data_IF_556974266301
#
_entry.id   IF_556974266301
#
_cell.length_a   1.000
_cell.length_b   1.000
_cell.length_c   1.000
_cell.angle_alpha   90.00
_cell.angle_beta   90.00
_cell.angle_gamma   90.00
#
_symmetry.space_group_name_H-M   'P 1'
#
loop_
_entity.id
_entity.type
_entity.pdbx_description
1 polymer ?
#
# COMPACT_ATOMS: atom_id res chain seq x y z
N UNK A 1 -13.84 -19.38 10.86
CA UNK A 1 -13.46 -20.44 10.46
C UNK A 1 -12.81 -20.90 8.69
N UNK A 2 -11.59 -20.18 8.49
CA UNK A 2 -10.62 -20.39 7.50
C UNK A 2 -10.67 -21.68 6.95
N UNK A 3 -11.14 -22.00 6.08
CA UNK A 3 -10.60 -23.85 5.52
C UNK A 3 -8.95 -23.34 4.48
N UNK A 4 -8.22 -23.68 5.44
CA UNK A 4 -7.02 -24.15 4.78
C UNK A 4 -7.12 -25.10 3.08
N UNK A 5 -7.06 -23.99 2.10
CA UNK A 5 -6.79 -25.09 0.76
C UNK A 5 -4.93 -25.19 0.10
N UNK A 6 -5.39 -26.66 0.66
CA UNK A 6 -3.75 -27.12 0.27
C UNK A 6 -3.56 -26.76 -1.37
N UNK A 7 -2.81 -26.24 -2.15
CA UNK A 7 -3.04 -26.03 -3.58
C UNK A 7 -1.45 -26.73 -3.67
N UNK A 8 -1.80 -28.24 -4.59
CA UNK A 8 -0.38 -28.86 -5.27
C UNK A 8 -0.20 -28.22 -6.51
N UNK A 9 1.19 -28.48 -6.65
CA UNK A 9 1.62 -28.17 -7.77
C UNK A 9 2.24 -29.61 -7.85
N UNK A 10 1.93 -29.81 -9.44
CA UNK A 10 2.12 -31.55 -10.05
C UNK A 10 3.71 -30.96 -10.62
N UNK A 11 4.56 -31.35 -10.43
CA UNK A 11 5.90 -31.45 -10.83
C UNK A 11 6.12 -32.81 -11.64
N UNK A 12 5.97 -32.49 -13.19
CA UNK A 12 6.70 -34.45 -14.15
C UNK A 12 8.15 -34.45 -13.78
N UNK A 13 7.59 -35.94 -13.28
CA UNK A 13 9.27 -36.74 -13.13
C UNK A 13 9.47 -36.42 -11.74
N UNK A 14 9.72 -37.92 -11.01
CA UNK A 14 9.51 -37.88 -9.70
C UNK A 14 8.28 -37.30 -8.29
N UNK A 15 7.82 -38.34 -7.70
CA UNK A 15 6.85 -37.71 -6.69
C UNK A 15 7.02 -37.38 -5.28
N UNK A 16 7.69 -36.38 -5.83
CA UNK A 16 7.77 -35.14 -4.32
C UNK A 16 6.60 -34.41 -4.22
N UNK A 17 5.48 -34.78 -3.43
CA UNK A 17 4.42 -33.39 -3.31
C UNK A 17 5.43 -32.83 -2.15
N UNK A 18 5.86 -31.62 -2.73
CA UNK A 18 5.97 -30.37 -2.60
C UNK A 18 4.90 -29.36 -1.57
N UNK A 19 4.47 -29.56 -0.41
CA UNK A 19 3.74 -28.90 0.49
C UNK A 19 3.81 -27.56 0.48
N UNK A 20 3.61 -26.70 -0.23
CA UNK A 20 4.03 -24.87 0.08
C UNK A 20 3.39 -24.65 1.37
N UNK A 21 3.97 -24.41 2.50
CA UNK A 21 3.21 -23.67 3.70
C UNK A 21 3.41 -22.02 3.39
N UNK A 22 2.75 -21.61 2.78
CA UNK A 22 2.55 -20.06 2.68
C UNK A 22 2.71 -19.40 4.04
N UNK A 23 3.59 -18.19 3.98
CA UNK A 23 4.36 -17.35 5.34
C UNK A 23 3.55 -16.47 5.43
N UNK A 24 2.95 -16.58 6.75
CA UNK A 24 1.97 -15.60 7.06
C UNK A 24 3.13 -14.25 7.91
N UNK A 25 3.88 -14.30 8.66
CA UNK A 25 4.54 -14.12 8.89
C UNK A 25 4.69 -12.48 8.72
N UNK A 26 4.92 -11.33 9.39
CA UNK A 26 5.00 -9.98 8.72
C UNK A 26 5.68 -9.32 9.50
N UNK A 27 7.09 -8.97 9.03
CA UNK A 27 8.10 -8.14 9.41
C UNK A 27 7.67 -6.69 9.75
N UNK A 28 6.97 -6.06 10.92
CA UNK A 28 6.89 -4.70 10.89
C UNK A 28 8.40 -3.92 11.05
N UNK A 29 8.12 -2.75 10.65
CA UNK A 29 8.87 -1.85 11.11
C UNK A 29 8.42 -0.48 10.71
N UNK A 30 8.60 0.31 12.23
CA UNK A 30 8.54 2.08 11.97
C UNK A 30 9.61 2.59 11.51
N UNK A 31 9.16 3.34 10.50
CA UNK A 31 10.32 4.46 10.02
C UNK A 31 10.44 5.83 10.83
N UNK A 32 9.73 6.37 11.37
CA UNK A 32 9.43 7.82 11.93
C UNK A 32 9.26 8.50 10.68
N UNK A 33 9.25 9.98 10.80
CA UNK A 33 9.80 11.07 10.03
C UNK A 33 11.10 10.56 8.52
N UNK A 34 10.81 10.33 7.59
CA UNK A 34 11.54 9.80 6.40
C UNK A 34 11.71 10.57 5.43
N UNK A 35 12.24 11.14 4.30
CA UNK A 35 12.24 11.28 3.09
C UNK A 35 11.12 10.52 2.25
N UNK A 36 10.08 10.66 1.28
CA UNK A 36 9.76 9.75 0.35
C UNK A 36 10.78 8.94 -0.44
N UNK A 37 11.96 9.67 -0.86
CA UNK A 37 12.64 8.86 -1.97
C UNK A 37 12.90 7.30 -1.24
N UNK A 38 13.75 8.50 -0.11
CA UNK A 38 14.42 7.05 0.47
C UNK A 38 13.72 5.76 1.02
N UNK A 39 12.56 5.93 1.34
CA UNK A 39 11.57 4.81 1.33
C UNK A 39 10.84 3.90 0.04
N UNK A 40 10.99 5.00 -0.44
CA UNK A 40 10.37 4.52 -2.11
C UNK A 40 11.67 3.28 -2.39
N UNK A 41 12.37 3.75 -2.33
CA UNK A 41 14.03 3.18 -2.50
C UNK A 41 13.96 1.30 -1.98
N UNK A 42 13.81 1.91 -0.74
CA UNK A 42 13.47 1.04 0.39
C UNK A 42 12.24 -0.62 0.01
N UNK A 43 11.14 0.02 -0.26
CA UNK A 43 9.87 -0.47 -1.17
C UNK A 43 10.53 -1.12 -2.01
N UNK A 44 11.26 -0.72 -3.02
CA UNK A 44 12.06 -1.96 -4.80
C UNK A 44 12.89 -2.44 -4.29
N UNK A 45 13.41 -2.37 -2.93
CA UNK A 45 14.53 -3.13 -2.91
C UNK A 45 14.25 -4.31 -2.26
N UNK A 46 13.00 -4.10 -1.11
CA UNK A 46 12.30 -5.55 -0.47
C UNK A 46 11.20 -6.35 -1.24
N UNK A 47 10.73 -5.01 -2.42
CA UNK A 47 10.01 -5.83 -3.66
C UNK A 47 10.95 -6.60 -4.36
N UNK A 48 12.20 -6.32 -4.95
CA UNK A 48 13.09 -7.23 -5.82
C UNK A 48 13.87 -8.12 -4.75
N UNK A 49 13.93 -8.10 -3.24
CA UNK A 49 13.98 -8.98 -2.86
C UNK A 49 13.48 -10.26 -2.56
N UNK A 50 12.13 -9.98 -2.39
CA UNK A 50 10.97 -11.05 -2.20
C UNK A 50 10.82 -11.57 -3.43
N UNK A 51 10.59 -10.81 -4.94
CA UNK A 51 11.01 -11.53 -6.45
C UNK A 51 11.99 -12.49 -6.10
N UNK A 52 13.18 -12.14 -5.83
CA UNK A 52 14.27 -13.59 -6.28
C UNK A 52 14.68 -14.36 -5.60
N UNK A 53 13.99 -14.33 -4.01
CA UNK A 53 13.20 -15.49 -3.54
C UNK A 53 12.43 -16.13 -3.95
N UNK A 54 11.24 -15.99 -4.87
CA UNK A 54 10.11 -16.40 -5.02
C UNK A 54 10.57 -17.06 -6.21
N UNK A 55 11.86 -16.28 -7.06
CA UNK A 55 12.21 -16.88 -8.65
C UNK A 55 13.30 -18.28 -8.17
N UNK A 56 13.79 -18.09 -7.07
CA UNK A 56 14.83 -19.10 -6.93
C UNK A 56 14.11 -20.50 -6.50
N UNK A 57 12.76 -19.96 -5.74
CA UNK A 57 12.11 -21.39 -5.38
C UNK A 57 11.33 -22.21 -7.06
N UNK A 58 11.55 -21.10 -7.59
CA UNK A 58 10.93 -22.37 -9.13
C UNK A 58 11.83 -23.55 -9.52
N UNK A 59 13.13 -23.49 -9.30
CA UNK A 59 14.09 -24.16 -9.39
C UNK A 59 15.07 -24.69 -8.63
N UNK A 60 14.62 -24.98 -7.25
CA UNK A 60 15.47 -25.96 -6.30
C UNK A 60 14.19 -26.95 -5.96
N UNK A 61 14.56 -27.82 -4.80
CA UNK A 61 14.41 -28.61 -4.17
C UNK A 61 13.35 -28.47 -3.24
N UNK A 62 13.84 -27.38 -1.81
CA UNK A 62 13.59 -26.71 -1.16
C UNK A 62 13.46 -25.22 -1.40
N UNK A 63 11.59 -25.17 -0.63
CA UNK A 63 11.48 -23.89 -1.18
C UNK A 63 11.52 -22.68 0.49
N UNK A 64 12.20 -22.02 0.14
CA UNK A 64 12.28 -20.81 1.09
C UNK A 64 10.89 -20.49 1.36
N UNK A 65 10.71 -19.90 2.37
CA UNK A 65 9.33 -19.04 2.64
C UNK A 65 9.42 -17.58 1.98
N UNK A 66 8.96 -17.00 1.17
CA UNK A 66 9.02 -15.21 0.93
C UNK A 66 8.59 -14.87 2.19
N UNK A 67 9.57 -13.40 2.14
CA UNK A 67 9.25 -12.41 3.24
C UNK A 67 7.83 -11.33 2.99
N UNK A 68 7.40 -10.89 4.03
CA UNK A 68 6.25 -9.81 3.77
C UNK A 68 6.73 -8.97 4.75
N UNK A 69 6.68 -7.93 4.78
CA UNK A 69 6.86 -6.57 5.13
C UNK A 69 5.59 -5.52 5.62
N UNK A 70 5.77 -4.60 6.61
CA UNK A 70 4.83 -3.34 6.98
C UNK A 70 5.44 -2.63 7.30
N UNK A 71 6.08 -1.99 6.78
CA UNK A 71 6.64 -0.59 7.03
C UNK A 71 5.77 1.06 7.08
N UNK A 72 5.81 1.46 8.35
CA UNK A 72 5.05 2.41 8.64
C UNK A 72 5.99 3.90 8.79
N UNK A 73 5.51 4.75 8.00
CA UNK A 73 6.16 6.06 8.15
C UNK A 73 5.31 7.34 8.28
N UNK A 74 6.28 8.37 8.64
CA UNK A 74 5.21 9.72 7.87
C UNK A 74 6.42 10.66 6.88
N UNK A 75 6.09 11.27 6.39
CA UNK A 75 7.23 11.87 4.82
C UNK A 75 7.12 13.24 5.25
N UNK A 76 7.79 14.15 4.89
CA UNK A 76 8.37 15.79 5.13
C UNK A 76 6.82 15.82 3.63
N UNK A 77 6.36 17.03 3.59
CA UNK A 77 5.65 17.46 2.85
C UNK A 77 5.93 17.12 1.15
N UNK A 78 4.96 15.98 0.65
CA UNK A 78 5.38 15.69 -1.08
C UNK A 78 3.87 15.29 -1.67
N UNK A 79 4.37 15.98 -2.76
CA UNK A 79 3.24 15.25 -4.05
C UNK A 79 3.29 13.99 -4.38
N UNK A 80 2.35 13.13 -4.93
CA UNK A 80 2.80 11.83 -5.19
C UNK A 80 1.51 11.76 -6.65
N UNK A 81 2.48 11.92 -7.81
CA UNK A 81 1.54 11.67 -9.40
C UNK A 81 1.62 9.94 -9.38
N UNK A 82 0.07 9.34 -9.40
CA UNK A 82 0.03 7.81 -10.00
C UNK A 82 0.65 7.89 -11.53
N UNK A 83 0.42 6.21 -11.58
CA UNK A 83 0.94 5.72 -13.12
C UNK A 83 -0.43 6.55 -14.25
N UNK A 84 -1.81 6.72 -13.50
CA UNK A 84 -2.95 7.51 -13.89
C UNK A 84 -3.55 8.19 -14.19
N UNK A 85 -2.69 9.35 -13.40
CA UNK A 85 -2.29 10.84 -12.55
C UNK A 85 -2.38 11.63 -14.16
N UNK A 86 -2.82 12.78 -13.95
CA UNK A 86 -2.62 13.93 -14.67
C UNK A 86 -2.04 15.10 -14.37
N UNK A 87 -0.92 15.38 -14.63
CA UNK A 87 0.02 16.32 -14.07
C UNK A 87 -0.91 18.04 -13.60
N UNK A 88 -1.90 18.16 -14.76
CA UNK A 88 -2.82 19.23 -14.31
C UNK A 88 -3.79 19.20 -12.96
N UNK A 89 -3.85 17.99 -12.44
CA UNK A 89 -4.23 18.51 -11.19
C UNK A 89 -3.10 18.06 -10.36
N UNK A 90 -2.11 19.23 -10.61
CA UNK A 90 -1.08 19.67 -9.53
C UNK A 90 -2.32 21.02 -9.82
N UNK A 91 -2.35 21.89 -9.32
CA UNK A 91 -2.64 23.33 -9.30
C UNK A 91 -1.74 23.90 -8.64
N UNK A 92 -0.54 24.11 -8.63
CA UNK A 92 0.81 24.35 -8.45
C UNK A 92 1.80 24.27 -9.06
N UNK A 93 2.54 25.23 -9.82
CA UNK A 93 3.70 25.14 -10.76
C UNK A 93 4.92 24.20 -10.00
N UNK A 94 5.39 23.17 -10.17
CA UNK A 94 6.20 22.14 -9.66
C UNK A 94 7.43 23.15 -9.16
N UNK A 95 8.03 24.11 -10.08
CA UNK A 95 9.19 24.96 -9.37
C UNK A 95 8.56 26.11 -8.07
N UNK A 96 7.19 26.05 -7.79
CA UNK A 96 6.90 26.90 -6.71
C UNK A 96 6.50 26.53 -5.26
N UNK A 97 6.71 24.41 -5.44
CA UNK A 97 6.56 23.44 -4.15
C UNK A 97 7.26 23.70 -3.43
N UNK A 98 8.88 24.45 -3.42
CA UNK A 98 9.83 24.66 -2.45
C UNK A 98 9.68 25.62 -1.21
N UNK A 99 8.67 27.02 -1.89
CA UNK A 99 7.64 27.54 -1.19
C UNK A 99 7.05 27.30 0.10
N UNK A 100 6.64 25.95 -0.21
CA UNK A 100 5.54 25.58 1.03
C UNK A 100 6.23 23.76 1.31
N UNK A 101 7.89 24.09 1.18
CA UNK A 101 8.16 22.73 2.07
C UNK A 101 7.80 21.51 1.56
N UNK A 102 7.30 21.55 0.27
CA UNK A 102 6.97 20.09 -0.27
C UNK A 102 7.77 20.18 -1.41
N UNK A 103 8.00 18.63 -1.92
CA UNK A 103 8.34 18.11 -3.42
C UNK A 103 7.39 17.34 -4.20
N UNK A 104 7.76 16.84 -4.97
CA UNK A 104 6.85 16.34 -5.91
C UNK A 104 7.38 14.90 -6.71
N UNK A 105 6.89 13.78 -6.85
CA UNK A 105 7.34 12.71 -7.61
C UNK A 105 6.15 11.84 -8.24
N UNK A 106 6.83 11.41 -9.77
CA UNK A 106 6.15 10.70 -10.46
C UNK A 106 6.46 9.28 -10.30
N UNK A 107 5.06 8.71 -9.72
CA UNK A 107 5.57 7.28 -9.33
C UNK A 107 4.82 6.19 -9.94
N UNK A 108 4.98 4.87 -10.07
CA UNK A 108 4.09 4.00 -10.38
C UNK A 108 3.27 3.15 -9.18
N UNK A 109 2.67 4.32 -8.44
CA UNK A 109 1.40 3.27 -7.86
C UNK A 109 0.41 3.68 -8.69
N UNK A 110 -0.98 2.79 -8.39
CA UNK A 110 -2.03 3.05 -8.88
C UNK A 110 -2.84 4.43 -8.38
N UNK A 111 -3.84 4.78 -8.79
CA UNK A 111 -4.43 6.01 -9.13
C UNK A 111 -3.69 7.58 -9.44
N UNK A 112 -4.25 8.72 -8.86
CA UNK A 112 -3.92 10.27 -9.12
C UNK A 112 -3.09 10.75 -8.30
N UNK A 113 -2.67 11.83 -8.22
CA UNK A 113 -2.51 12.50 -7.50
C UNK A 113 -2.66 12.94 -6.09
N UNK A 114 -1.73 12.28 -5.03
CA UNK A 114 -2.04 12.97 -3.54
C UNK A 114 -0.90 13.54 -2.95
N UNK A 115 -1.39 13.91 -1.61
CA UNK A 115 -0.30 14.94 -0.71
C UNK A 115 -0.08 13.31 0.16
N UNK A 116 1.25 13.99 1.15
CA UNK A 116 2.00 13.19 2.19
C UNK A 116 2.44 14.19 3.05
N UNK A 117 2.13 14.33 4.04
CA UNK A 117 3.33 15.14 4.90
C UNK A 117 2.93 14.56 6.71
N UNK A 118 3.41 15.45 7.06
CA UNK A 118 3.58 15.65 8.53
C UNK A 118 2.05 14.44 9.53
N UNK A 119 1.77 14.10 10.52
CA UNK A 119 0.41 13.44 11.42
C UNK A 119 0.54 13.17 10.27
N UNK A 120 0.21 12.09 9.16
CA UNK A 120 -0.43 11.31 8.72
C UNK A 120 0.29 9.72 8.02
N UNK A 121 -0.06 8.98 8.97
CA UNK A 121 0.65 7.77 9.07
C UNK A 121 0.26 7.06 7.51
N UNK A 122 1.50 6.59 6.62
CA UNK A 122 1.55 6.36 5.68
C UNK A 122 2.23 4.56 6.10
N UNK A 123 1.32 3.53 5.25
CA UNK A 123 1.37 2.33 5.53
C UNK A 123 2.01 1.36 4.03
N UNK A 124 3.07 0.86 4.26
CA UNK A 124 3.59 0.31 2.95
C UNK A 124 3.67 -1.20 2.87
N UNK A 125 2.66 -2.32 2.82
CA UNK A 125 2.38 -3.34 3.04
C UNK A 125 3.18 -4.11 1.77
N UNK A 126 4.55 -4.47 1.68
CA UNK A 126 4.90 -5.16 0.91
C UNK A 126 5.14 -6.60 1.04
N UNK A 127 3.82 -7.02 0.36
CA UNK A 127 3.68 -8.80 0.36
C UNK A 127 3.85 -9.52 -0.61
N UNK A 128 3.95 -11.04 -0.47
CA UNK A 128 3.50 -11.76 -1.23
C UNK A 128 2.06 -12.50 -1.13
N UNK A 129 1.53 -11.64 -1.99
CA UNK A 129 0.02 -11.64 -1.84
C UNK A 129 -0.14 -13.68 -1.80
N UNK A 130 0.56 -14.31 -2.66
CA UNK A 130 0.55 -15.91 -3.03
C UNK A 130 0.20 -16.45 -1.99
N UNK A 131 1.32 -15.82 -0.19
CA UNK A 131 0.81 -16.51 0.98
C UNK A 131 -0.10 -16.08 1.67
N UNK A 132 -0.95 -15.11 0.76
CA UNK A 132 -2.49 -15.10 1.49
C UNK A 132 -3.97 -15.30 0.33
N UNK A 133 -3.76 -14.48 -0.19
CA UNK A 133 -4.44 -14.90 -1.15
C UNK A 133 -4.10 -13.84 -3.05
N UNK A 134 -4.22 -14.45 -3.87
CA UNK A 134 -4.28 -13.74 -5.35
C UNK A 134 -5.73 -13.10 -5.95
N UNK A 135 -5.76 -11.92 -5.02
CA UNK A 135 -7.06 -10.99 -5.33
C UNK A 135 -6.64 -9.55 -5.39
N UNK A 136 -6.68 -8.85 -5.80
CA UNK A 136 -5.97 -7.40 -5.71
C UNK A 136 -7.23 -6.67 -5.47
N UNK A 137 -8.56 -7.11 -5.78
CA UNK A 137 -9.40 -6.13 -5.17
C UNK A 137 -10.12 -6.71 -3.68
N UNK A 138 -9.60 -7.70 -3.44
CA UNK A 138 -10.17 -8.48 -2.10
C UNK A 138 -9.29 -8.16 -1.14
N UNK A 139 -7.50 -7.56 -1.22
CA UNK A 139 -6.53 -6.82 -0.86
C UNK A 139 -6.97 -5.60 -0.86
N UNK A 140 -7.28 -4.98 -1.43
CA UNK A 140 -7.95 -3.62 -1.59
C UNK A 140 -8.95 -2.88 0.02
N UNK A 141 -10.20 -4.09 -0.34
CA UNK A 141 -10.76 -4.52 0.64
C UNK A 141 -10.42 -4.60 2.28
N UNK A 142 -9.12 -5.57 2.06
CA UNK A 142 -9.04 -5.68 3.05
C UNK A 142 -8.02 -5.08 4.33
N UNK A 143 -7.49 -4.18 3.34
CA UNK A 143 -6.52 -2.96 3.45
C UNK A 143 -7.27 -1.88 4.12
N UNK A 144 -8.67 -1.21 3.71
CA UNK A 144 -9.58 -0.82 4.15
C UNK A 144 -10.66 -1.32 5.51
N UNK A 145 -10.38 -2.66 5.43
CA UNK A 145 -11.07 -3.23 6.84
C UNK A 145 -10.29 -2.97 7.49
N UNK A 146 -9.14 -3.15 7.78
CA UNK A 146 -8.01 -2.97 8.92
C UNK A 146 -8.18 -1.31 9.40
N UNK A 147 -7.92 -0.25 8.43
CA UNK A 147 -8.62 0.96 8.60
C UNK A 147 -9.46 1.12 9.43
N UNK A 148 -10.59 0.79 8.60
CA UNK A 148 -11.99 0.71 9.67
C UNK A 148 -12.21 0.05 10.57
N UNK A 149 -12.07 -0.98 11.17
CA UNK A 149 -11.31 -1.62 12.56
C UNK A 149 -10.92 -0.59 13.65
N UNK A 150 -9.72 -0.13 12.85
CA UNK A 150 -8.64 0.76 13.77
C UNK A 150 -9.73 1.98 13.99
N UNK A 151 -10.48 2.84 13.12
CA UNK A 151 -11.09 3.76 13.60
C UNK A 151 -12.49 3.74 14.55
N UNK A 152 -13.00 2.72 14.65
CA UNK A 152 -13.69 1.62 15.44
C UNK A 152 -13.34 1.44 16.89
N UNK A 153 -11.79 1.52 16.60
CA UNK A 153 -10.89 1.40 17.72
C UNK A 153 -10.91 2.15 19.13
N UNK A 154 -10.75 3.63 17.94
CA UNK A 154 -11.12 4.83 18.86
C UNK A 154 -12.35 6.09 18.73
N UNK A 155 -13.60 4.98 18.51
CA UNK A 155 -14.39 5.53 18.96
C UNK A 155 -15.43 6.44 17.19
N UNK A 156 -14.97 6.19 15.97
CA UNK A 156 -14.86 6.56 15.21
C UNK A 156 -15.77 5.79 14.01
N UNK A 157 -16.52 6.51 13.47
CA UNK A 157 -17.43 5.83 12.88
C UNK A 157 -17.00 5.74 11.19
N UNK A 158 -16.49 4.79 10.89
CA UNK A 158 -15.82 5.07 9.39
C UNK A 158 -16.41 3.95 8.75
N UNK A 159 -16.32 4.11 6.74
CA UNK A 159 -16.65 2.86 6.31
C UNK A 159 -16.56 3.52 4.45
N UNK A 160 -16.57 2.63 3.76
CA UNK A 160 -16.69 2.41 2.49
C UNK A 160 -17.69 3.40 1.61
N UNK A 161 -17.76 4.15 0.20
CA UNK A 161 -18.45 4.47 -0.19
C UNK A 161 -18.02 3.42 -1.63
N UNK A 162 -20.18 2.71 -2.50
CA UNK A 162 -19.73 2.56 -3.11
C UNK A 162 -19.12 2.90 -4.79
N UNK A 163 -17.91 2.04 -5.22
CA UNK A 163 -17.80 2.16 -6.79
C UNK A 163 -16.21 3.15 -6.26
N UNK A 164 -15.82 3.56 -4.87
CA UNK A 164 -14.47 4.43 -4.43
C UNK A 164 -13.76 3.56 -4.04
N UNK A 165 -11.94 3.49 -4.10
CA UNK A 165 -11.33 3.33 -3.35
C UNK A 165 -10.55 4.28 -1.88
N UNK A 166 -11.07 4.02 -0.67
CA UNK A 166 -10.58 4.81 0.55
C UNK A 166 -11.42 3.86 1.62
N UNK A 167 -11.48 4.81 2.86
CA UNK A 167 -12.41 4.56 4.18
C UNK A 167 -12.59 6.25 4.15
N UNK A 168 -13.94 6.90 4.21
CA UNK A 168 -14.44 8.00 4.97
C UNK A 168 -15.05 7.62 6.25
N UNK A 169 -15.25 8.75 6.86
CA UNK A 169 -15.95 9.33 8.08
C UNK A 169 -17.30 10.11 7.79
N UNK A 170 -18.21 9.75 8.20
CA UNK A 170 -19.37 10.24 7.86
C UNK A 170 -19.79 9.84 6.04
N UNK A 171 -19.53 8.19 6.00
CA UNK A 171 -19.30 8.19 4.59
C UNK A 171 -20.97 7.82 4.23
N UNK A 172 -21.96 8.07 5.32
CA UNK A 172 -23.60 8.00 4.81
C UNK A 172 -23.65 9.32 4.45
N UNK A 173 -23.57 10.32 5.27
CA UNK A 173 -23.46 11.65 4.83
C UNK A 173 -23.69 12.43 2.95
N UNK A 174 -23.97 13.79 3.36
CA UNK A 174 -23.81 14.45 1.86
C UNK A 174 -22.53 14.93 1.32
N UNK A 175 -21.74 15.15 2.51
CA UNK A 175 -20.36 15.65 2.60
C UNK A 175 -18.91 14.65 3.43
N UNK A 176 -18.92 13.47 2.78
CA UNK A 176 -18.09 12.26 3.53
C UNK A 176 -16.96 12.88 2.78
N UNK A 177 -16.16 12.92 4.22
CA UNK A 177 -14.69 12.99 4.42
C UNK A 177 -13.74 11.51 4.06
N UNK A 178 -12.68 11.98 3.67
CA UNK A 178 -11.50 10.39 3.25
C UNK A 178 -10.59 10.61 4.82
N UNK A 179 -10.78 10.12 5.02
CA UNK A 179 -9.62 9.83 6.51
C UNK A 179 -8.68 8.70 5.80
N UNK A 180 -8.85 8.08 4.65
CA UNK A 180 -7.43 7.21 4.40
C UNK A 180 -8.03 6.82 2.88
N UNK A 181 -6.86 7.28 2.22
CA UNK A 181 -6.74 7.25 0.78
C UNK A 181 -5.61 5.82 0.44
N UNK A 182 -6.14 4.97 -0.63
CA UNK A 182 -5.23 3.65 -1.19
C UNK A 182 -4.65 3.81 -2.72
N UNK A 183 -3.39 3.49 -2.41
CA UNK A 183 -2.68 3.10 -3.96
C UNK A 183 -1.43 2.28 -3.73
N UNK A 184 -1.79 1.31 -4.46
CA UNK A 184 -1.36 0.43 -4.69
C UNK A 184 -0.22 -0.62 -6.14
N UNK A 185 0.50 -1.00 -6.07
CA UNK A 185 1.08 -1.90 -7.37
C UNK A 185 1.20 -3.31 -6.52
N UNK A 186 1.05 -4.23 -7.57
CA UNK A 186 1.57 -5.35 -7.57
C UNK A 186 2.07 -5.63 -8.81
N UNK A 187 3.33 -6.94 -8.66
CA UNK A 187 3.95 -7.35 -9.62
C UNK A 187 4.37 -8.50 -9.01
N UNK A 188 3.66 -9.67 -10.11
CA UNK A 188 4.41 -11.14 -9.66
C UNK A 188 3.30 -11.65 -8.17
N UNK A 189 2.46 -10.44 -8.38
CA UNK A 189 1.76 -10.94 -6.81
C UNK A 189 2.61 -10.79 -5.87
N UNK A 190 3.15 -9.86 -6.10
CA UNK A 190 4.15 -8.40 -4.44
C UNK A 190 3.59 -7.56 -4.58
N UNK A 191 2.59 -6.92 -3.64
CA UNK A 191 2.23 -6.02 -3.35
C UNK A 191 3.45 -4.85 -3.29
N UNK A 192 3.25 -3.28 -3.45
CA UNK A 192 4.25 -2.17 -2.83
C UNK A 192 3.19 -1.06 -3.02
N UNK A 193 3.73 0.08 -2.17
CA UNK A 193 3.08 1.15 -1.87
C UNK A 193 1.46 0.23 -0.96
N UNK A 194 0.77 1.39 -0.67
CA UNK A 194 -0.10 1.22 0.49
C UNK A 194 -1.16 2.18 0.49
N UNK A 195 -1.22 2.47 1.49
CA UNK A 195 -2.03 3.66 1.81
C UNK A 195 -1.32 4.32 2.78
N UNK A 196 -2.02 5.93 2.83
CA UNK A 196 -2.33 6.68 3.70
C UNK A 196 -3.43 7.63 4.34
N UNK A 197 -2.94 7.33 5.78
CA UNK A 197 -3.58 7.31 7.01
C UNK A 197 -3.91 8.79 7.34
N UNK A 198 -4.99 9.82 7.32
CA UNK A 198 -4.79 11.18 7.70
C UNK A 198 -5.45 11.25 9.55
N UNK A 199 -4.70 11.13 10.14
CA UNK A 199 -4.45 11.65 11.63
C UNK A 199 -4.27 12.37 12.36
N UNK A 200 -3.38 13.69 12.12
CA UNK A 200 -2.97 14.94 12.17
C UNK A 200 -2.63 15.87 11.24
N UNK A 201 -2.58 15.24 10.39
CA UNK A 201 -2.16 15.97 8.96
C UNK A 201 -2.95 17.23 8.71
N UNK A 202 -1.70 18.71 7.80
CA UNK A 202 -2.64 19.59 7.63
C UNK A 202 -3.12 19.70 6.48
N UNK A 203 -4.37 19.34 6.20
CA UNK A 203 -5.40 19.16 5.24
C UNK A 203 -5.38 20.04 4.02
N UNK A 204 -4.43 21.53 4.54
CA UNK A 204 -4.66 22.60 3.90
C UNK A 204 -4.01 22.05 2.59
N UNK A 205 -2.84 21.39 2.52
CA UNK A 205 -2.16 21.14 1.56
C UNK A 205 -2.81 20.33 0.54
N UNK A 206 -3.99 19.64 0.82
CA UNK A 206 -5.03 19.03 -0.38
C UNK A 206 -5.72 20.15 -1.59
N UNK A 207 -5.59 21.45 -1.02
CA UNK A 207 -5.95 22.67 -1.48
C UNK A 207 -5.07 22.96 -3.08
N UNK A 208 -3.62 22.49 -3.00
CA UNK A 208 -2.72 22.56 -4.54
C UNK A 208 -2.97 21.51 -5.56
N UNK A 209 -4.20 20.63 -5.46
CA UNK A 209 -4.33 19.44 -5.81
C UNK A 209 -5.92 18.92 -6.23
N UNK A 210 -6.08 18.70 -7.07
CA UNK A 210 -7.25 17.84 -7.50
C UNK A 210 -7.30 16.60 -7.46
N UNK A 211 -7.77 16.69 -5.67
CA UNK A 211 -7.70 14.68 -5.48
C UNK A 211 -8.77 13.47 -6.08
N UNK A 212 -8.09 12.78 -5.92
CA UNK A 212 -8.92 11.65 -6.72
C UNK A 212 -10.24 11.16 -5.75
#
# INVERSE_FOLDING_TARGET
LFSQKKHFLRAKHNSYLIIYMPNKNIQFVDLGLVPYKETWDLQESLMAHTARVKLANRNQSEIRPTPNFLLFCEHPHVYTLGKSGDQSHLLMQESFLHTIGASFFKINRGGDITYHGPGQLVGYPIFDLENFFTDIHLYLRTLEEAIIRTCSSYGLVAGRIEGLTGVWIDHESQDPRKICAFGVKASRWISMHGFAFNVNADLSYFTHIVPC
#
